data_IF_469840765989
#
_entry.id   IF_469840765989
#
_cell.length_a   1.000
_cell.length_b   1.000
_cell.length_c   1.000
_cell.angle_alpha   90.00
_cell.angle_beta   90.00
_cell.angle_gamma   90.00
#
_symmetry.space_group_name_H-M   'P 1'
#
loop_
_entity.id
_entity.type
_entity.pdbx_description
1 polymer ?
#
# COMPACT_ATOMS: atom_id res chain seq x y z
N UNK A 1 -10.77 -2.39 -7.53
CA UNK A 1 -9.56 -1.01 -7.20
C UNK A 1 -9.49 -0.75 -6.19
N UNK A 2 -8.36 -0.43 -5.07
CA UNK A 2 -8.38 0.19 -4.21
C UNK A 2 -8.07 1.73 -4.04
N UNK A 3 -9.27 1.93 -3.11
CA UNK A 3 -9.25 3.63 -3.14
C UNK A 3 -8.27 4.24 -3.00
N UNK A 4 -7.46 3.67 -1.92
CA UNK A 4 -6.47 4.02 -1.10
C UNK A 4 -5.31 4.72 -1.89
N UNK A 5 -4.70 3.24 -3.06
CA UNK A 5 -3.89 3.53 -3.90
C UNK A 5 -4.24 4.44 -4.60
N UNK A 6 -4.95 4.67 -5.55
CA UNK A 6 -5.29 5.84 -5.98
C UNK A 6 -5.34 7.26 -5.15
N UNK A 7 -5.54 7.30 -4.01
CA UNK A 7 -5.35 8.59 -3.38
C UNK A 7 -3.92 8.78 -2.97
N UNK A 8 -3.13 7.57 -3.04
CA UNK A 8 -1.64 7.48 -2.38
C UNK A 8 -1.52 8.28 -3.76
N UNK A 9 -1.28 7.41 -4.95
CA UNK A 9 -1.05 8.29 -6.29
C UNK A 9 -1.33 9.75 -6.39
N UNK A 10 -2.17 10.03 -6.16
CA UNK A 10 -2.94 11.61 -6.50
C UNK A 10 -1.88 12.58 -5.27
N UNK A 11 -1.75 12.12 -4.25
CA UNK A 11 -0.77 12.80 -2.45
C UNK A 11 0.43 12.90 -3.11
N UNK A 12 0.68 11.78 -3.77
CA UNK A 12 2.32 12.12 -4.58
C UNK A 12 2.84 13.12 -5.52
N UNK A 13 1.35 12.65 -6.85
CA UNK A 13 1.67 13.78 -7.58
C UNK A 13 1.14 15.52 -7.61
N UNK A 14 0.62 15.51 -6.41
CA UNK A 14 -0.16 16.80 -5.60
C UNK A 14 1.40 17.45 -5.07
N UNK A 15 2.11 16.63 -4.41
CA UNK A 15 3.20 16.82 -3.99
C UNK A 15 4.46 17.21 -5.38
N UNK A 16 4.67 16.38 -6.04
CA UNK A 16 5.53 16.85 -7.29
C UNK A 16 4.87 17.75 -8.30
N UNK A 17 3.58 18.36 -8.44
CA UNK A 17 3.10 19.38 -9.04
C UNK A 17 3.22 20.53 -8.33
N UNK A 18 2.95 20.66 -6.58
CA UNK A 18 2.96 21.78 -5.91
C UNK A 18 1.53 22.13 -5.99
N UNK A 19 0.66 21.47 -6.21
CA UNK A 19 -1.06 21.89 -6.00
C UNK A 19 -1.38 21.15 -4.88
N UNK A 20 -2.54 21.40 -4.89
CA UNK A 20 -3.75 20.72 -3.76
C UNK A 20 -4.06 19.95 -4.39
N UNK A 21 -4.04 18.81 -3.29
CA UNK A 21 -4.92 17.16 -3.66
C UNK A 21 -6.27 17.72 -4.43
N UNK A 22 -6.79 18.82 -3.93
CA UNK A 22 -8.24 18.62 -4.25
C UNK A 22 -8.06 19.19 -5.61
N UNK A 23 -7.39 19.87 -6.13
CA UNK A 23 -7.45 20.11 -7.93
C UNK A 23 -6.67 18.94 -8.64
N UNK A 24 -6.63 18.22 -7.92
CA UNK A 24 -6.51 16.78 -8.83
C UNK A 24 -7.42 15.51 -8.19
N UNK A 25 -8.90 16.40 -8.30
CA UNK A 25 -9.56 15.20 -7.09
C UNK A 25 -10.29 14.75 -8.45
N UNK A 26 -10.11 15.27 -10.12
CA UNK A 26 -11.03 14.55 -11.35
C UNK A 26 -9.83 13.51 -11.71
N UNK A 27 -8.78 13.17 -11.02
CA UNK A 27 -8.28 11.99 -11.29
C UNK A 27 -8.60 10.80 -10.79
N UNK A 28 -9.23 11.00 -9.70
CA UNK A 28 -9.69 9.90 -8.97
C UNK A 28 -10.47 8.44 -9.42
N UNK A 29 -10.95 8.52 -10.96
CA UNK A 29 -11.48 7.41 -11.52
C UNK A 29 -10.05 6.38 -12.33
N UNK A 30 -9.36 6.86 -12.47
CA UNK A 30 -8.09 6.62 -12.62
C UNK A 30 -7.29 5.65 -12.00
N UNK A 31 -6.94 4.43 -13.12
CA UNK A 31 -6.62 3.48 -12.28
C UNK A 31 -5.21 3.83 -11.39
N UNK A 32 -4.92 3.54 -10.48
CA UNK A 32 -3.50 3.47 -9.86
C UNK A 32 -2.28 3.61 -10.54
N UNK A 33 -1.85 2.26 -11.38
CA UNK A 33 -0.86 2.33 -12.35
C UNK A 33 -0.64 2.99 -13.49
N UNK A 34 -1.60 3.68 -13.75
CA UNK A 34 -1.88 4.82 -15.18
C UNK A 34 -1.45 5.54 -14.84
N UNK A 35 -1.88 6.11 -12.99
CA UNK A 35 -1.16 7.46 -12.31
C UNK A 35 -0.21 7.33 -12.11
N UNK A 36 0.21 6.34 -11.84
CA UNK A 36 1.97 6.09 -11.52
C UNK A 36 2.82 6.55 -12.78
N UNK A 37 2.17 6.01 -13.75
CA UNK A 37 2.95 6.02 -15.18
C UNK A 37 2.85 7.46 -15.72
N UNK A 38 1.95 8.08 -15.26
CA UNK A 38 1.85 9.46 -15.56
C UNK A 38 2.67 10.26 -14.86
N UNK A 39 2.65 9.80 -13.07
CA UNK A 39 3.30 11.00 -12.66
C UNK A 39 5.08 10.31 -12.99
N UNK A 40 5.23 9.56 -12.98
CA UNK A 40 6.75 9.15 -14.11
C UNK A 40 6.88 9.59 -15.38
N UNK A 41 6.31 10.18 -15.90
CA UNK A 41 6.39 10.87 -17.44
C UNK A 41 6.45 12.04 -16.77
N UNK A 42 5.60 12.85 -15.72
CA UNK A 42 5.50 14.31 -15.95
C UNK A 42 7.07 14.29 -15.19
N UNK A 43 7.38 13.78 -14.29
CA UNK A 43 8.94 13.62 -13.59
C UNK A 43 9.88 13.77 -14.93
N UNK A 44 9.97 12.54 -15.86
CA UNK A 44 10.91 12.85 -17.10
C UNK A 44 11.00 13.89 -17.64
N UNK A 45 9.57 14.08 -18.48
CA UNK A 45 9.63 15.21 -19.20
C UNK A 45 9.85 16.29 -18.16
N UNK A 46 9.46 16.62 -17.36
CA UNK A 46 10.16 18.03 -16.56
C UNK A 46 11.46 18.19 -16.62
N UNK A 47 12.24 17.06 -16.14
CA UNK A 47 13.82 17.16 -16.59
C UNK A 47 14.05 17.38 -17.77
N UNK A 48 13.66 16.60 -18.63
CA UNK A 48 13.67 16.56 -20.42
C UNK A 48 14.10 18.05 -20.87
N UNK A 49 12.60 19.40 -20.54
CA UNK A 49 12.71 20.33 -20.90
C UNK A 49 13.76 21.28 -20.85
N UNK A 50 14.65 21.25 -19.88
CA UNK A 50 15.29 22.14 -19.55
C UNK A 50 16.83 21.79 -19.86
N UNK A 51 17.29 20.42 -20.66
CA UNK A 51 18.50 19.87 -20.16
C UNK A 51 19.60 20.86 -21.04
N UNK A 52 19.10 21.34 -22.07
CA UNK A 52 19.79 22.44 -22.85
C UNK A 52 20.67 23.13 -21.90
N UNK A 53 20.28 23.82 -21.58
CA UNK A 53 20.05 25.37 -20.77
C UNK A 53 21.25 24.97 -19.37
N UNK A 54 20.61 23.86 -18.82
CA UNK A 54 21.75 23.23 -17.65
C UNK A 54 23.05 22.74 -18.33
N UNK A 55 22.97 22.11 -19.35
CA UNK A 55 24.74 21.35 -19.59
C UNK A 55 25.33 22.67 -19.79
N UNK A 56 25.20 23.59 -21.18
CA UNK A 56 26.15 24.93 -21.04
C UNK A 56 26.42 25.43 -19.10
N UNK A 57 25.38 25.46 -18.79
CA UNK A 57 26.21 26.06 -17.25
C UNK A 57 26.91 24.86 -16.58
N UNK A 58 26.64 23.86 -16.34
CA UNK A 58 27.31 23.01 -16.37
C UNK A 58 28.71 22.89 -16.84
N UNK A 59 29.22 23.14 -18.23
CA UNK A 59 30.34 23.44 -18.72
C UNK A 59 31.13 24.55 -18.33
N UNK A 60 30.16 25.37 -17.68
CA UNK A 60 30.66 26.70 -16.94
C UNK A 60 31.81 26.36 -15.84
N UNK A 61 30.83 25.94 -15.16
CA UNK A 61 30.93 25.14 -13.14
C UNK A 61 31.94 24.20 -13.38
N UNK A 62 32.25 23.68 -14.52
CA UNK A 62 33.78 22.60 -14.52
C UNK A 62 34.81 23.46 -14.96
N UNK A 63 34.71 24.66 -15.18
CA UNK A 63 36.19 25.45 -15.31
C UNK A 63 36.20 26.16 -14.26
N UNK A 64 35.52 26.32 -13.35
CA UNK A 64 35.58 27.20 -11.68
C UNK A 64 36.14 26.45 -11.09
N UNK A 65 37.19 27.34 -10.58
CA UNK A 65 37.77 26.59 -9.43
C UNK A 65 37.07 26.13 -7.83
N UNK A 66 37.25 25.12 -7.19
CA UNK A 66 36.44 24.07 -6.14
C UNK A 66 36.14 25.41 -4.89
N UNK A 67 36.76 26.44 -4.43
CA UNK A 67 36.66 27.30 -3.43
C UNK A 67 35.15 28.24 -3.89
N UNK A 68 35.38 28.85 -5.35
CA UNK A 68 34.52 29.67 -5.89
C UNK A 68 32.81 28.56 -5.83
N UNK A 69 33.12 27.74 -6.26
CA UNK A 69 31.82 26.64 -6.49
C UNK A 69 31.24 26.47 -5.68
N UNK A 70 31.98 26.26 -4.51
CA UNK A 70 31.31 26.25 -2.67
C UNK A 70 30.63 27.19 -2.23
N UNK A 71 31.67 28.25 -2.33
CA UNK A 71 31.11 29.70 -1.99
C UNK A 71 30.01 30.22 -2.68
N UNK A 72 29.91 30.19 -4.23
CA UNK A 72 28.28 30.40 -5.08
C UNK A 72 27.16 29.32 -4.53
N UNK A 73 27.42 28.01 -4.44
CA UNK A 73 26.30 27.33 -4.20
C UNK A 73 25.74 28.03 -2.20
N UNK A 74 26.50 28.05 -1.58
CA UNK A 74 26.31 28.56 -0.35
C UNK A 74 25.86 29.89 0.15
N UNK A 75 25.85 31.10 -1.04
CA UNK A 75 25.39 31.95 -1.06
C UNK A 75 24.79 33.26 -2.04
N UNK A 76 24.99 32.08 -3.35
CA UNK A 76 24.45 33.13 -4.20
C UNK A 76 23.27 31.95 -5.38
N UNK A 77 23.51 30.69 -5.21
CA UNK A 77 22.76 29.59 -6.30
C UNK A 77 21.83 29.31 -5.59
N UNK A 78 20.30 29.20 -6.14
CA UNK A 78 19.20 28.52 -5.67
C UNK A 78 19.57 27.49 -5.87
N UNK A 79 19.01 26.24 -4.87
CA UNK A 79 18.87 24.95 -4.47
C UNK A 79 18.42 23.97 -6.00
N UNK A 80 17.76 24.48 -6.33
CA UNK A 80 16.98 23.91 -7.83
C UNK A 80 18.28 23.73 -8.66
N UNK A 81 18.80 25.06 -8.99
CA UNK A 81 19.86 25.49 -10.02
C UNK A 81 20.84 24.34 -9.31
N UNK A 82 21.34 24.52 -8.53
CA UNK A 82 22.20 23.77 -8.24
C UNK A 82 22.20 21.90 -8.41
N UNK A 83 20.73 21.82 -8.29
CA UNK A 83 20.50 20.17 -8.14
C UNK A 83 20.55 20.13 -9.90
N UNK A 84 19.99 21.07 -10.79
CA UNK A 84 20.02 20.85 -12.32
C UNK A 84 21.50 20.98 -12.75
N UNK A 85 22.54 21.33 -12.29
CA UNK A 85 23.71 21.67 -12.58
C UNK A 85 24.35 20.01 -12.25
N UNK A 86 24.00 19.56 -11.29
CA UNK A 86 24.95 18.74 -10.46
C UNK A 86 24.57 17.37 -10.96
N UNK A 87 23.65 17.25 -12.18
CA UNK A 87 23.24 16.37 -12.98
C UNK A 87 24.27 15.63 -14.04
N UNK A 88 24.96 17.03 -14.30
CA UNK A 88 25.77 16.85 -15.54
C UNK A 88 27.15 17.43 -14.69
N UNK A 89 27.53 17.20 -13.58
CA UNK A 89 28.73 17.10 -13.25
C UNK A 89 29.64 15.53 -12.88
N UNK A 90 30.54 15.14 -12.60
CA UNK A 90 31.24 14.02 -12.82
C UNK A 90 31.17 14.22 -11.05
N UNK A 91 30.92 12.81 -10.32
CA UNK A 91 30.53 12.20 -9.69
C UNK A 91 31.84 12.66 -8.41
N UNK A 92 33.13 12.66 -8.67
CA UNK A 92 34.05 12.84 -8.52
C UNK A 92 34.44 14.49 -7.73
N UNK A 93 33.98 15.52 -8.59
CA UNK A 93 33.65 17.32 -8.83
C UNK A 93 32.49 17.15 -7.54
N UNK A 94 31.09 16.37 -7.57
CA UNK A 94 30.04 16.85 -6.75
C UNK A 94 30.35 16.18 -6.28
N UNK A 95 31.45 15.11 -5.47
CA UNK A 95 31.85 14.86 -3.95
C UNK A 95 32.56 15.88 -3.26
N UNK A 96 33.67 16.18 -4.09
CA UNK A 96 34.74 17.53 -3.71
C UNK A 96 33.68 18.74 -3.78
N UNK A 97 32.75 19.26 -3.90
CA UNK A 97 32.03 20.12 -3.19
C UNK A 97 30.82 19.91 -2.80
N UNK A 98 30.30 18.75 -2.40
CA UNK A 98 28.86 18.49 -1.10
C UNK A 98 29.70 18.48 0.05
N UNK A 99 31.34 17.97 0.08
CA UNK A 99 31.57 17.36 1.07
C UNK A 99 32.03 18.67 2.32
N UNK A 100 32.23 20.33 1.00
CA UNK A 100 32.65 21.21 1.92
C UNK A 100 31.05 21.90 2.40
N UNK A 101 29.84 21.79 2.25
CA UNK A 101 28.68 22.29 1.92
C UNK A 101 28.02 21.85 3.38
N UNK A 102 27.02 22.93 4.24
CA UNK A 102 26.38 22.35 5.25
C UNK A 102 25.14 21.64 5.01
N UNK A 103 25.02 20.50 5.91
CA UNK A 103 23.83 19.50 5.85
C UNK A 103 22.95 20.14 5.14
N UNK A 104 22.28 21.00 5.80
CA UNK A 104 21.08 21.86 5.42
C UNK A 104 20.98 22.67 3.93
N UNK A 105 22.75 22.97 3.15
CA UNK A 105 22.14 23.27 1.72
C UNK A 105 22.31 22.16 1.00
N UNK A 106 23.02 21.23 1.33
CA UNK A 106 22.73 19.60 0.64
C UNK A 106 21.34 19.25 0.62
N UNK A 107 20.60 18.89 1.83
CA UNK A 107 19.38 18.90 2.15
C UNK A 107 18.25 19.22 1.23
N UNK A 108 18.58 20.83 0.82
CA UNK A 108 17.79 21.87 -0.07
C UNK A 108 18.11 21.27 -1.06
N UNK A 109 19.09 21.35 -1.48
CA UNK A 109 19.35 20.59 -3.30
C UNK A 109 18.98 18.94 -3.65
N UNK A 110 18.97 18.03 -2.28
CA UNK A 110 18.46 16.76 -2.35
C UNK A 110 16.94 16.85 -2.93
N UNK A 111 16.00 17.88 -2.08
CA UNK A 111 14.78 17.84 -2.71
C UNK A 111 14.24 18.16 -3.87
N UNK A 112 15.71 18.77 -5.05
CA UNK A 112 15.15 19.00 -6.25
C UNK A 112 16.09 18.06 -7.39
N UNK A 113 16.84 17.33 -6.45
CA UNK A 113 17.43 15.95 -7.17
C UNK A 113 17.24 14.79 -7.55
N UNK A 114 17.58 14.25 -8.72
CA UNK A 114 17.21 12.90 -8.85
C UNK A 114 18.18 11.81 -8.31
N UNK A 115 17.42 10.73 -7.73
CA UNK A 115 17.83 10.13 -6.15
C UNK A 115 18.54 9.23 -7.43
N UNK A 116 17.87 8.87 -8.54
CA UNK A 116 18.82 7.80 -9.41
C UNK A 116 20.29 8.38 -9.60
N UNK A 117 20.43 9.95 -10.30
CA UNK A 117 21.78 10.53 -10.39
C UNK A 117 22.57 10.74 -9.46
N UNK A 118 21.97 10.73 -7.55
CA UNK A 118 22.83 10.48 -6.77
C UNK A 118 23.18 9.47 -6.17
N UNK A 119 23.21 8.33 -6.72
CA UNK A 119 23.30 6.92 -6.71
C UNK A 119 24.69 6.27 -6.48
N UNK A 120 25.82 7.42 -7.26
CA UNK A 120 27.33 7.16 -6.97
C UNK A 120 27.77 7.49 -5.78
N UNK A 121 27.28 9.36 -6.15
CA UNK A 121 27.25 10.28 -5.56
C UNK A 121 27.55 9.45 -3.88
N UNK A 122 26.05 9.33 -3.10
CA UNK A 122 25.95 8.73 -1.87
C UNK A 122 27.04 7.62 -1.54
N UNK A 123 27.80 6.92 -2.24
CA UNK A 123 28.72 6.19 -2.38
C UNK A 123 29.87 6.40 -1.43
N UNK A 124 30.38 7.57 -1.93
CA UNK A 124 31.26 8.75 -1.40
C UNK A 124 30.96 9.24 -0.21
N UNK A 125 29.85 9.62 0.18
CA UNK A 125 29.43 10.52 1.38
C UNK A 125 29.73 9.33 2.57
N UNK A 126 30.41 10.14 3.41
CA UNK A 126 30.06 9.14 4.43
C UNK A 126 28.84 9.00 5.83
N UNK A 127 28.63 8.04 6.49
CA UNK A 127 27.17 7.82 7.23
C UNK A 127 27.25 8.99 7.84
N UNK A 128 28.08 9.56 8.55
CA UNK A 128 27.90 10.71 9.35
C UNK A 128 27.47 11.93 8.47
N UNK A 129 27.64 12.55 7.30
CA UNK A 129 27.29 12.77 6.51
C UNK A 129 25.63 12.66 5.98
N UNK A 130 25.31 11.52 5.17
CA UNK A 130 24.19 10.96 5.49
C UNK A 130 22.97 11.53 6.59
N UNK A 131 23.78 10.90 7.83
CA UNK A 131 22.80 11.21 9.59
C UNK A 131 22.55 12.68 9.10
N UNK A 132 23.48 13.82 9.37
CA UNK A 132 23.23 14.66 9.32
C UNK A 132 22.51 15.91 8.16
N UNK A 133 22.35 14.73 6.89
CA UNK A 133 21.26 15.49 6.03
C UNK A 133 19.60 15.34 6.39
N UNK A 134 19.79 13.79 6.59
CA UNK A 134 18.58 13.12 7.20
C UNK A 134 18.20 13.72 8.28
N UNK A 135 18.81 13.93 9.53
CA UNK A 135 18.42 15.05 11.18
C UNK A 135 17.97 16.42 10.31
N UNK A 136 18.39 16.99 9.16
CA UNK A 136 17.68 18.44 8.67
C UNK A 136 16.31 17.69 7.98
N UNK A 137 16.25 16.77 7.16
CA UNK A 137 15.33 16.58 6.75
C UNK A 137 13.65 15.85 7.25
N UNK A 138 14.47 15.37 8.65
CA UNK A 138 13.55 15.27 9.92
C UNK A 138 12.92 16.13 10.01
N UNK A 139 13.80 17.18 10.40
CA UNK A 139 12.89 18.34 11.30
C UNK A 139 12.26 19.26 10.24
N UNK A 140 12.58 19.36 9.28
CA UNK A 140 11.64 19.69 7.84
C UNK A 140 10.54 18.87 7.32
N UNK A 141 10.18 17.31 7.97
CA UNK A 141 8.99 16.76 7.66
C UNK A 141 9.16 16.52 6.37
N UNK A 142 10.19 16.27 5.57
CA UNK A 142 10.31 16.09 4.09
C UNK A 142 10.55 14.56 3.86
N UNK A 143 9.79 13.80 4.11
CA UNK A 143 9.36 12.47 4.14
C UNK A 143 9.57 12.05 2.58
N UNK A 144 9.58 13.13 1.76
CA UNK A 144 9.18 12.62 0.43
C UNK A 144 11.03 12.61 -0.22
N UNK A 145 11.19 13.21 0.19
CA UNK A 145 12.80 13.64 -0.12
C UNK A 145 13.73 12.29 0.38
N UNK A 146 13.13 11.98 1.63
CA UNK A 146 13.66 11.02 2.50
C UNK A 146 13.39 9.24 1.58
N UNK A 147 12.04 9.08 1.20
CA UNK A 147 11.63 7.90 0.52
C UNK A 147 12.07 8.02 -0.82
N UNK A 148 12.08 9.05 -1.52
CA UNK A 148 12.73 8.90 -2.54
C UNK A 148 14.60 8.27 -2.64
N UNK A 149 15.35 9.00 -1.64
CA UNK A 149 16.47 8.07 -1.93
C UNK A 149 16.63 7.06 -0.93
N UNK A 150 15.68 6.33 0.04
CA UNK A 150 15.90 4.88 0.59
C UNK A 150 16.79 3.87 -0.31
N UNK A 151 16.05 3.75 -1.44
CA UNK A 151 16.52 2.29 -2.82
C UNK A 151 18.25 2.65 -3.10
N UNK A 152 18.66 3.87 -2.53
CA UNK A 152 20.07 4.45 -3.21
C UNK A 152 20.93 4.27 -2.03
N UNK A 153 20.38 4.06 -0.76
CA UNK A 153 21.48 3.35 0.79
C UNK A 153 21.77 2.20 0.55
N UNK A 154 22.46 1.63 1.28
CA UNK A 154 23.78 0.95 1.74
C UNK A 154 22.36 0.25 3.21
N UNK A 155 22.44 -1.22 3.08
CA UNK A 155 21.27 -1.69 4.12
C UNK A 155 22.22 -0.99 5.82
N UNK A 156 23.44 -0.78 5.76
CA UNK A 156 23.77 -0.69 7.11
C UNK A 156 23.95 1.07 7.38
N UNK A 157 23.74 2.25 6.49
CA UNK A 157 23.43 3.26 6.37
C UNK A 157 21.54 3.26 6.58
N UNK A 158 21.10 2.50 6.01
CA UNK A 158 19.21 2.19 6.17
C UNK A 158 18.92 2.09 7.69
N UNK A 159 19.76 1.08 8.54
CA UNK A 159 19.78 0.99 9.51
C UNK A 159 19.70 1.68 10.98
N UNK A 160 21.15 3.12 10.05
CA UNK A 160 21.62 4.26 11.36
C UNK A 160 20.74 5.37 10.50
N UNK A 161 20.28 5.20 9.76
CA UNK A 161 19.02 6.24 9.84
C UNK A 161 17.75 5.88 9.96
N UNK A 162 17.80 4.75 10.23
CA UNK A 162 16.25 4.17 10.96
C UNK A 162 16.29 4.22 12.84
N UNK A 163 17.19 4.63 13.41
CA UNK A 163 17.80 4.88 14.23
C UNK A 163 17.54 6.53 14.76
N UNK A 164 17.96 7.13 13.83
CA UNK A 164 17.94 8.71 13.81
C UNK A 164 16.02 8.81 13.66
N UNK A 165 15.51 8.03 13.33
CA UNK A 165 13.75 7.96 13.23
C UNK A 165 13.28 7.70 14.06
N UNK A 166 13.34 8.34 15.19
CA UNK A 166 12.75 7.73 16.63
C UNK A 166 11.52 7.83 16.65
N UNK A 167 10.23 8.25 15.77
CA UNK A 167 8.81 7.72 15.69
C UNK A 167 8.71 6.83 14.59
N UNK A 168 8.20 5.97 14.76
CA UNK A 168 7.24 5.41 13.94
C UNK A 168 6.22 5.40 13.15
N UNK A 169 5.61 6.31 12.93
CA UNK A 169 5.03 7.19 12.43
C UNK A 169 5.55 8.08 11.11
N UNK A 170 6.50 8.56 11.65
CA UNK A 170 7.69 9.22 10.59
C UNK A 170 8.30 8.24 9.61
N UNK A 171 8.71 6.66 10.35
CA UNK A 171 9.09 5.57 9.52
C UNK A 171 7.81 5.49 8.08
N UNK A 172 6.98 5.29 8.96
CA UNK A 172 5.72 5.10 7.68
C UNK A 172 5.37 6.07 6.64
N UNK A 173 5.50 7.39 7.36
CA UNK A 173 5.50 8.32 6.09
C UNK A 173 6.65 8.47 5.41
N UNK A 174 8.33 8.18 5.85
CA UNK A 174 8.70 8.07 4.96
C UNK A 174 8.74 6.66 3.86
N UNK A 175 8.46 5.69 4.40
CA UNK A 175 8.08 4.52 3.61
C UNK A 175 6.48 4.49 2.57
N UNK A 176 5.66 5.60 2.76
CA UNK A 176 4.40 6.02 1.92
C UNK A 176 5.08 6.52 0.53
N UNK A 177 6.26 7.24 0.73
CA UNK A 177 6.80 7.43 -0.52
C UNK A 177 7.74 6.49 -1.02
N UNK A 178 8.27 5.68 -0.89
CA UNK A 178 9.15 4.88 -1.30
C UNK A 178 8.58 4.65 -2.33
N UNK A 179 9.28 4.59 -4.43
CA UNK A 179 8.53 4.59 -5.46
C UNK A 179 8.62 2.70 -5.49
N UNK A 180 9.39 2.08 -5.36
CA UNK A 180 9.76 0.48 -5.32
C UNK A 180 9.14 0.03 -4.64
N UNK A 181 8.24 -1.18 -4.92
CA UNK A 181 7.47 -2.47 -4.35
C UNK A 181 8.46 -3.05 -3.25
N UNK A 182 9.77 -3.78 -4.17
CA UNK A 182 10.96 -4.35 -3.96
C UNK A 182 11.37 -3.71 -2.69
N UNK A 183 11.71 -2.29 -2.98
CA UNK A 183 12.43 -1.65 -1.71
C UNK A 183 11.86 -1.89 -0.24
N UNK A 184 10.64 -1.66 -0.72
CA UNK A 184 9.94 -1.52 0.34
C UNK A 184 9.93 -2.86 1.15
N UNK A 185 9.58 -4.46 0.35
CA UNK A 185 10.01 -5.18 1.18
C UNK A 185 11.20 -5.47 1.66
N UNK A 186 12.26 -4.63 1.01
CA UNK A 186 14.15 -5.10 1.33
C UNK A 186 13.53 -4.64 2.48
N UNK A 187 13.28 -3.05 2.86
CA UNK A 187 13.79 -2.27 3.76
C UNK A 187 12.90 -2.96 5.01
N UNK A 188 11.77 -3.77 5.11
CA UNK A 188 11.08 -4.45 5.98
C UNK A 188 12.48 -5.38 6.96
N UNK A 189 12.56 -6.29 5.72
CA UNK A 189 13.85 -7.41 6.22
C UNK A 189 15.41 -6.50 6.59
N UNK A 190 15.33 -5.31 6.14
CA UNK A 190 17.15 -4.45 6.94
C UNK A 190 16.69 -4.48 8.29
N UNK A 191 15.67 -3.98 8.26
CA UNK A 191 15.38 -2.82 9.92
C UNK A 191 15.09 -3.79 10.87
N UNK A 192 15.57 -3.60 11.98
CA UNK A 192 15.26 -4.26 13.09
C UNK A 192 13.75 -4.68 13.17
N UNK A 193 13.85 -6.16 13.40
CA UNK A 193 12.05 -6.68 13.86
C UNK A 193 11.37 -5.53 14.95
N UNK A 194 11.23 -5.73 16.08
CA UNK A 194 10.81 -4.24 16.99
C UNK A 194 10.58 -3.39 16.34
N UNK A 195 11.38 -2.53 15.29
CA UNK A 195 10.44 -1.62 15.09
C UNK A 195 9.12 -1.83 13.82
N UNK A 196 9.77 -3.05 13.30
CA UNK A 196 8.66 -3.26 12.75
C UNK A 196 7.23 -3.68 13.53
N UNK A 197 7.47 -4.21 14.33
CA UNK A 197 6.36 -4.68 15.74
C UNK A 197 5.99 -3.13 16.24
N UNK A 198 6.98 -2.29 17.06
CA UNK A 198 6.16 -1.02 16.74
C UNK A 198 5.74 -0.34 15.95
N UNK A 199 5.76 -0.02 14.68
CA UNK A 199 4.71 0.45 13.36
C UNK A 199 3.57 -0.07 13.83
N UNK A 200 3.65 -1.92 13.71
CA UNK A 200 2.23 -2.37 13.80
C UNK A 200 1.47 -1.62 15.18
N UNK A 201 2.13 -1.65 16.73
CA UNK A 201 1.04 -1.12 17.42
C UNK A 201 0.73 0.44 17.12
N UNK A 202 1.33 1.08 16.49
CA UNK A 202 0.99 2.19 16.07
C UNK A 202 -0.86 2.46 15.57
N UNK A 203 -0.75 1.60 14.61
CA UNK A 203 -1.71 0.77 13.88
C UNK A 203 -3.49 1.38 15.15
N UNK A 204 -2.93 0.10 16.17
CA UNK A 204 -3.57 -0.05 17.21
C UNK A 204 -4.37 1.61 18.29
N UNK A 205 -3.40 2.83 17.61
CA UNK A 205 -3.14 4.04 18.36
C UNK A 205 -4.18 4.79 17.99
N UNK A 206 -5.77 5.49 18.44
CA UNK A 206 -6.37 6.50 17.99
C UNK A 206 -6.07 7.47 17.65
N UNK A 207 -4.76 8.24 18.42
CA UNK A 207 -4.00 9.02 18.11
C UNK A 207 -3.15 9.34 16.37
N UNK A 208 -3.09 8.37 16.33
CA UNK A 208 -2.16 7.85 14.75
C UNK A 208 -2.60 7.75 13.48
N UNK A 209 -4.41 7.75 14.12
CA UNK A 209 -5.29 7.62 12.97
C UNK A 209 -5.34 7.81 11.72
N UNK A 210 -4.61 9.37 11.35
CA UNK A 210 -4.28 10.08 10.28
C UNK A 210 -3.02 9.06 9.64
N UNK A 211 -2.45 8.10 9.79
CA UNK A 211 -1.44 7.44 9.07
C UNK A 211 -2.09 6.25 8.62
N UNK A 212 -3.33 5.51 8.97
CA UNK A 212 -3.94 4.61 8.60
C UNK A 212 -4.71 4.62 7.03
N UNK A 213 -5.23 5.57 6.45
CA UNK A 213 -5.22 5.49 4.90
C UNK A 213 -3.84 5.24 3.90
N UNK A 214 -2.45 5.57 4.60
CA UNK A 214 -1.12 5.48 4.15
C UNK A 214 -1.03 4.08 4.77
N UNK A 215 -0.63 3.54 5.57
CA UNK A 215 -0.83 2.24 5.87
C UNK A 215 -1.39 1.13 4.74
N UNK A 216 -2.59 1.02 4.68
CA UNK A 216 -3.47 0.72 4.16
C UNK A 216 -2.83 1.01 2.50
N UNK A 217 -3.05 2.33 2.18
CA UNK A 217 -2.24 2.23 0.73
C UNK A 217 -1.55 1.41 0.24
N UNK A 218 -0.28 1.27 1.28
CA UNK A 218 1.15 0.62 1.50
C UNK A 218 1.22 -1.12 1.59
N UNK A 219 0.06 -1.45 2.30
CA UNK A 219 -0.56 -2.90 1.57
C UNK A 219 -0.75 -3.19 0.37
N UNK A 220 -1.45 -1.63 -0.63
CA UNK A 220 -1.97 -2.44 -1.91
C UNK A 220 -0.04 -2.30 -2.96
N UNK A 221 1.20 -1.99 -1.91
CA UNK A 221 2.19 -2.01 -2.87
C UNK A 221 3.28 -2.96 -2.99
N UNK A 222 2.91 -3.72 -1.15
CA UNK A 222 3.78 -4.67 -0.98
C UNK A 222 3.71 -6.16 -1.43
N UNK A 223 4.61 -6.99 -1.32
CA UNK A 223 4.84 -8.54 -2.06
C UNK A 223 3.42 -9.16 -1.65
N UNK A 224 3.21 -10.34 -1.86
CA UNK A 224 2.34 -11.16 -1.07
C UNK A 224 3.19 -11.56 0.20
N UNK A 225 4.20 -12.25 -0.24
CA UNK A 225 4.87 -12.51 1.10
C UNK A 225 5.29 -11.41 2.21
N UNK A 226 5.37 -10.52 1.58
CA UNK A 226 5.86 -9.42 3.12
C UNK A 226 4.02 -9.05 3.64
N UNK A 227 3.14 -9.26 2.65
CA UNK A 227 1.44 -9.46 3.38
C UNK A 227 1.51 -10.10 4.30
N UNK A 228 1.79 -11.59 4.18
CA UNK A 228 1.83 -12.72 5.01
C UNK A 228 2.69 -12.67 6.29
N UNK A 229 3.58 -12.33 6.00
CA UNK A 229 4.66 -11.72 7.04
C UNK A 229 3.99 -10.62 8.10
N UNK A 230 3.93 -9.83 7.58
CA UNK A 230 2.99 -8.56 8.59
C UNK A 230 2.35 -9.14 8.99
N UNK A 231 1.27 -9.55 8.07
CA UNK A 231 0.13 -10.08 9.30
C UNK A 231 -0.04 -11.00 10.03
N UNK A 232 1.11 -12.15 9.86
CA UNK A 232 1.38 -12.89 10.86
C UNK A 232 2.13 -12.46 12.23
N UNK A 233 2.86 -11.01 12.11
CA UNK A 233 3.35 -10.10 12.98
C UNK A 233 2.50 -9.14 13.91
N UNK A 234 1.37 -9.04 12.91
CA UNK A 234 0.03 -8.53 13.52
C UNK A 234 -0.92 -9.53 14.58
N UNK A 235 -0.89 -10.78 14.27
CA UNK A 235 -1.72 -11.40 14.71
C UNK A 235 -0.71 -11.96 16.07
N UNK A 236 0.62 -12.29 16.02
CA UNK A 236 1.36 -12.05 17.07
C UNK A 236 1.34 -11.38 18.22
N UNK A 237 1.24 -9.72 18.06
CA UNK A 237 0.95 -9.16 18.38
C UNK A 237 -0.40 -9.40 19.53
N UNK A 238 -1.24 -9.84 18.89
CA UNK A 238 -2.74 -9.73 19.92
C UNK A 238 -3.35 -9.62 19.52
N UNK A 239 -5.04 -9.90 20.02
CA UNK A 239 -6.26 -9.68 19.67
C UNK A 239 -6.44 -8.08 19.43
N UNK A 240 -6.03 -7.57 20.52
CA UNK A 240 -6.22 -5.77 20.90
C UNK A 240 -6.13 -5.09 19.21
N UNK A 241 -4.43 -5.72 18.84
CA UNK A 241 -3.93 -4.59 17.66
C UNK A 241 -4.90 -4.80 16.52
N UNK A 242 -5.57 -6.18 16.03
CA UNK A 242 -6.22 -6.97 15.56
C UNK A 242 -7.75 -6.14 15.49
N UNK A 243 -8.19 -6.04 16.42
CA UNK A 243 -9.74 -5.38 16.67
C UNK A 243 -9.28 -3.65 16.62
N UNK A 244 -8.56 -2.91 17.11
CA UNK A 244 -8.07 -1.67 16.93
C UNK A 244 -7.82 -1.52 14.97
N UNK A 245 -7.37 -2.60 14.54
CA UNK A 245 -7.46 -2.64 12.78
C UNK A 245 -8.90 -2.18 12.28
N UNK A 246 -9.91 -3.47 12.69
CA UNK A 246 -11.42 -3.78 12.55
C UNK A 246 -11.96 -2.35 13.12
N UNK A 247 -11.58 -2.13 13.76
CA UNK A 247 -12.45 -0.68 14.32
C UNK A 247 -12.09 0.68 13.37
N UNK A 248 -10.68 0.70 13.07
CA UNK A 248 -10.55 1.63 12.06
C UNK A 248 -10.67 1.40 11.03
N UNK A 249 -11.13 0.51 10.49
CA UNK A 249 -11.81 0.08 9.24
C UNK A 249 -13.06 -0.06 8.91
N UNK A 250 -13.51 -0.44 9.75
CA UNK A 250 -14.94 -0.06 10.03
C UNK A 250 -15.26 1.82 9.98
N UNK A 251 -14.85 2.09 10.77
CA UNK A 251 -15.40 3.57 10.95
C UNK A 251 -14.82 4.94 9.84
N UNK A 252 -13.85 4.50 9.28
CA UNK A 252 -13.60 5.17 8.21
C UNK A 252 -13.85 4.22 6.87
N UNK A 253 -14.87 3.57 6.88
CA UNK A 253 -15.13 2.47 5.96
C UNK A 253 -14.57 2.37 4.77
N UNK A 254 -13.38 1.47 5.41
CA UNK A 254 -12.04 0.67 4.41
C UNK A 254 -12.12 -0.77 3.95
N UNK A 255 -13.53 -1.06 4.11
CA UNK A 255 -13.80 -2.58 3.52
C UNK A 255 -13.12 -3.02 2.28
N UNK A 256 -13.57 -2.07 1.23
CA UNK A 256 -12.90 -2.41 0.08
C UNK A 256 -11.82 -2.57 0.10
N UNK A 257 -10.55 -1.73 0.71
CA UNK A 257 -9.63 -2.02 0.12
C UNK A 257 -9.06 -3.12 1.56
N UNK A 258 -9.14 -3.26 2.58
CA UNK A 258 -9.15 -4.49 3.93
C UNK A 258 -9.10 -5.72 3.26
N UNK A 259 -10.09 -6.02 2.36
CA UNK A 259 -10.95 -7.45 2.21
C UNK A 259 -9.67 -8.02 1.25
N UNK A 260 -9.32 -7.42 -0.14
CA UNK A 260 -8.52 -8.05 -0.84
C UNK A 260 -6.54 -8.06 0.47
N UNK A 261 -6.55 -7.38 1.10
CA UNK A 261 -5.71 -7.58 1.90
C UNK A 261 -5.67 -8.52 3.15
N UNK A 262 -6.74 -9.11 3.69
CA UNK A 262 -6.85 -9.99 4.34
C UNK A 262 -7.36 -11.35 3.85
N UNK A 263 -7.33 -11.35 2.81
CA UNK A 263 -7.46 -12.28 1.31
C UNK A 263 -6.05 -13.06 0.68
N UNK A 264 -5.31 -12.12 1.42
CA UNK A 264 -3.79 -12.61 1.27
C UNK A 264 -2.87 -12.91 2.17
N UNK A 265 -3.26 -12.85 3.47
CA UNK A 265 -2.51 -13.34 4.65
C UNK A 265 -2.25 -14.67 4.55
N UNK A 266 -1.42 -14.99 5.86
CA UNK A 266 -1.33 -16.12 5.71
C UNK A 266 -2.59 -17.25 6.07
N UNK A 267 -2.68 -18.48 6.16
CA UNK A 267 -3.68 -19.33 6.78
C UNK A 267 -3.72 -19.26 7.93
N UNK A 268 -3.12 -18.92 8.86
CA UNK A 268 -2.44 -18.70 10.07
C UNK A 268 -3.64 -17.52 10.58
N UNK A 269 -3.03 -16.45 9.82
CA UNK A 269 -3.53 -14.98 10.13
C UNK A 269 -5.08 -14.60 10.18
N UNK A 270 -5.30 -15.90 8.62
CA UNK A 270 -6.76 -15.57 8.16
C UNK A 270 -7.21 -16.20 9.21
N UNK A 271 -7.32 -17.49 9.74
CA UNK A 271 -8.10 -18.16 10.46
C UNK A 271 -7.87 -17.35 11.67
N UNK A 272 -6.98 -16.73 12.15
CA UNK A 272 -7.14 -15.96 13.49
C UNK A 272 -8.32 -14.62 13.21
N UNK A 273 -7.90 -14.02 12.25
CA UNK A 273 -8.67 -12.56 12.06
C UNK A 273 -9.89 -12.73 11.66
N UNK A 274 -10.55 -13.74 10.76
CA UNK A 274 -12.26 -14.43 10.59
C UNK A 274 -12.82 -14.84 11.18
N UNK A 275 -11.97 -15.30 12.54
CA UNK A 275 -12.99 -15.88 13.87
C UNK A 275 -12.99 -15.02 15.09
N UNK A 276 -12.07 -13.91 15.35
CA UNK A 276 -12.60 -12.90 16.26
C UNK A 276 -14.29 -12.44 15.90
N UNK A 277 -14.42 -12.20 17.51
CA UNK A 277 -15.71 -12.16 18.46
C UNK A 277 -16.45 -10.54 17.09
N UNK A 278 -15.21 -9.57 17.06
CA UNK A 278 -15.56 -8.01 16.96
C UNK A 278 -16.04 -8.27 14.89
N UNK A 279 -15.82 -9.34 14.39
CA UNK A 279 -16.20 -10.15 13.09
C UNK A 279 -17.86 -9.93 13.22
N UNK A 280 -17.97 -10.53 14.22
CA UNK A 280 -19.60 -10.89 14.68
C UNK A 280 -20.81 -10.64 14.21
N UNK A 281 -20.26 -8.68 14.85
CA UNK A 281 -21.27 -7.78 14.98
C UNK A 281 -22.06 -7.66 13.80
N UNK A 282 -23.12 -7.68 13.75
CA UNK A 282 -24.40 -7.07 12.40
C UNK A 282 -23.65 -6.09 11.71
N UNK A 283 -23.34 -5.36 12.34
CA UNK A 283 -23.03 -3.75 11.64
C UNK A 283 -21.61 -4.17 10.56
N UNK A 284 -20.63 -4.43 11.30
CA UNK A 284 -19.47 -5.39 10.74
C UNK A 284 -19.95 -6.39 9.36
N UNK A 285 -20.42 -7.13 9.77
CA UNK A 285 -20.79 -7.95 8.62
C UNK A 285 -21.24 -7.12 8.02
N UNK A 286 -22.37 -6.52 7.66
CA UNK A 286 -23.04 -5.68 7.16
C UNK A 286 -22.14 -4.84 6.27
N UNK A 287 -21.12 -4.16 6.72
CA UNK A 287 -20.63 -3.25 5.99
C UNK A 287 -19.40 -3.92 4.98
N UNK A 288 -18.85 -5.13 5.56
CA UNK A 288 -18.21 -5.89 5.02
C UNK A 288 -18.88 -6.68 3.31
N UNK A 289 -19.79 -6.98 3.47
CA UNK A 289 -20.68 -7.30 2.56
C UNK A 289 -21.20 -6.58 1.46
N UNK A 290 -21.76 -5.35 2.09
CA UNK A 290 -21.59 -3.92 0.90
C UNK A 290 -20.36 -3.90 0.40
N UNK A 291 -19.11 -3.75 0.86
CA UNK A 291 -18.66 -3.35 -0.16
C UNK A 291 -17.52 -4.44 -0.83
N UNK A 292 -17.72 -5.99 -0.60
CA UNK A 292 -17.80 -6.97 -1.12
C UNK A 292 -18.78 -6.92 -2.72
N UNK A 293 -19.80 -6.46 -2.62
CA UNK A 293 -20.57 -6.34 -3.43
C UNK A 293 -20.23 -5.43 -4.35
N UNK A 294 -20.31 -3.82 -4.02
CA UNK A 294 -20.24 -2.11 -4.50
C UNK A 294 -18.37 -2.52 -5.23
N UNK A 295 -17.99 -3.54 -4.63
CA UNK A 295 -16.34 -3.34 -5.32
C UNK A 295 -15.88 -4.99 -6.03
N UNK A 296 -16.80 -5.80 -6.22
CA UNK A 296 -16.87 -6.78 -6.77
C UNK A 296 -15.56 -8.18 -5.98
N UNK A 297 -15.88 -7.84 -4.75
CA UNK A 297 -14.55 -8.44 -4.25
C UNK A 297 -15.38 -10.14 -3.40
N UNK A 298 -15.80 -10.34 -4.18
CA UNK A 298 -16.65 -12.21 -3.27
C UNK A 298 -15.86 -13.03 -3.52
N UNK A 299 -14.89 -12.96 -4.38
CA UNK A 299 -13.97 -13.90 -4.73
C UNK A 299 -12.84 -13.77 -3.29
N UNK A 300 -12.76 -12.59 -2.85
CA UNK A 300 -11.56 -12.30 -1.63
C UNK A 300 -12.46 -13.00 -0.26
N UNK A 301 -13.86 -12.07 -0.05
CA UNK A 301 -14.86 -12.43 1.05
C UNK A 301 -14.88 -14.06 1.45
N UNK A 302 -14.98 -14.86 -0.11
CA UNK A 302 -15.18 -16.45 -0.09
C UNK A 302 -13.55 -16.51 0.81
N UNK A 303 -13.02 -16.79 -0.03
CA UNK A 303 -11.63 -16.99 0.65
C UNK A 303 -11.60 -16.88 2.36
N UNK A 304 -11.68 -15.45 2.45
CA UNK A 304 -11.89 -15.14 3.89
C UNK A 304 -12.90 -15.82 4.72
N UNK A 305 -14.55 -16.53 4.27
CA UNK A 305 -15.30 -16.80 4.91
C UNK A 305 -15.05 -18.76 5.07
N UNK A 306 -13.98 -19.42 3.85
CA UNK A 306 -13.79 -20.58 3.81
C UNK A 306 -12.72 -20.85 5.52
N UNK A 307 -12.02 -19.99 6.04
CA UNK A 307 -11.89 -19.99 7.32
C UNK A 307 -12.83 -19.58 8.91
N UNK A 308 -13.60 -19.03 8.39
CA UNK A 308 -14.70 -19.18 9.34
C UNK A 308 -15.00 -20.27 10.31
N UNK A 309 -15.29 -20.16 11.67
CA UNK A 309 -16.13 -21.34 12.11
C UNK A 309 -17.52 -21.05 12.09
N UNK A 310 -18.41 -22.23 12.70
CA UNK A 310 -20.15 -21.91 12.19
C UNK A 310 -20.33 -20.80 12.77
N UNK A 311 -20.15 -20.07 13.83
CA UNK A 311 -21.27 -18.85 13.89
C UNK A 311 -20.61 -18.04 13.28
N UNK A 312 -19.72 -18.08 12.95
CA UNK A 312 -19.24 -16.37 12.07
C UNK A 312 -19.86 -16.26 10.58
N UNK A 313 -19.93 -18.06 10.21
CA UNK A 313 -20.52 -18.38 9.01
C UNK A 313 -22.16 -18.12 9.00
N UNK A 314 -22.64 -18.48 10.26
CA UNK A 314 -24.07 -18.08 10.83
C UNK A 314 -24.15 -16.54 10.89
N UNK A 315 -23.92 -15.73 10.60
CA UNK A 315 -23.61 -14.09 10.57
C UNK A 315 -23.16 -13.80 9.71
N UNK A 316 -22.59 -13.99 8.57
CA UNK A 316 -22.42 -14.11 7.14
C UNK A 316 -24.01 -14.49 6.57
N UNK A 317 -24.33 -15.91 6.47
CA UNK A 317 -25.40 -16.00 6.01
C UNK A 317 -26.38 -15.00 6.40
N UNK A 318 -26.91 -15.06 7.68
CA UNK A 318 -27.90 -14.07 7.97
C UNK A 318 -27.69 -12.37 7.29
N UNK A 319 -26.47 -12.20 7.36
CA UNK A 319 -26.58 -10.79 6.27
C UNK A 319 -26.67 -10.98 4.91
N UNK A 320 -26.04 -11.86 4.22
CA UNK A 320 -26.57 -12.37 3.10
C UNK A 320 -28.17 -12.75 2.41
N UNK A 321 -28.36 -12.95 4.05
CA UNK A 321 -30.14 -13.31 3.76
C UNK A 321 -31.02 -12.12 3.62
N UNK A 322 -30.38 -10.60 3.90
CA UNK A 322 -31.29 -9.96 4.01
C UNK A 322 -31.00 -8.96 2.54
N UNK A 323 -30.10 -9.69 1.60
CA UNK A 323 -29.71 -8.96 0.30
C UNK A 323 -30.38 -9.38 -0.99
N UNK A 324 -30.49 -8.25 -1.91
CA UNK A 324 -31.32 -8.89 -2.96
C UNK A 324 -30.70 -9.39 -3.74
N UNK A 325 -31.01 -9.58 -4.59
CA UNK A 325 -31.21 -11.67 -5.70
C UNK A 325 -29.54 -11.22 -6.60
N UNK A 326 -29.89 -10.45 -7.38
CA UNK A 326 -28.59 -9.37 -8.21
C UNK A 326 -27.10 -9.80 -7.64
N UNK A 327 -27.25 -9.51 -6.11
CA UNK A 327 -25.92 -9.64 -5.29
C UNK A 327 -25.91 -11.64 -5.49
N UNK A 328 -26.52 -12.17 -5.21
CA UNK A 328 -26.61 -13.74 -5.05
C UNK A 328 -26.08 -14.29 -6.23
N UNK A 329 -26.17 -13.37 -7.80
CA UNK A 329 -25.20 -13.71 -9.06
C UNK A 329 -23.87 -13.37 -8.82
N UNK A 330 -23.79 -12.55 -8.22
CA UNK A 330 -22.47 -12.26 -8.21
C UNK A 330 -21.51 -13.23 -6.97
N UNK A 331 -22.39 -13.67 -6.09
CA UNK A 331 -21.51 -14.53 -5.24
C UNK A 331 -21.67 -15.74 -6.33
N UNK A 332 -22.17 -16.19 -6.51
CA UNK A 332 -22.56 -17.43 -7.40
C UNK A 332 -21.34 -17.23 -8.71
N UNK A 333 -21.11 -16.47 -9.43
CA UNK A 333 -20.12 -15.72 -10.13
C UNK A 333 -18.70 -16.42 -10.00
N UNK A 334 -18.58 -15.19 -7.96
CA UNK A 334 -17.55 -15.56 -7.94
C UNK A 334 -16.85 -17.05 -7.25
N UNK A 335 -17.97 -17.64 -6.90
CA UNK A 335 -17.87 -19.25 -6.53
C UNK A 335 -17.43 -20.18 -7.24
N UNK A 336 -17.79 -19.47 -8.84
CA UNK A 336 -17.61 -20.38 -10.01
C UNK A 336 -15.95 -20.06 -10.23
N UNK A 337 -15.46 -18.62 -10.32
CA UNK A 337 -13.98 -18.12 -10.90
C UNK A 337 -13.18 -18.73 -9.77
N UNK A 338 -12.79 -18.94 -8.58
CA UNK A 338 -11.96 -19.77 -7.62
C UNK A 338 -12.72 -20.96 -7.16
N UNK A 339 -13.76 -22.08 -7.77
CA UNK A 339 -13.78 -23.00 -6.72
C UNK A 339 -14.10 -23.25 -5.80
N UNK A 340 -15.05 -22.13 -5.31
CA UNK A 340 -15.21 -21.85 -3.85
C UNK A 340 -16.71 -22.38 -3.55
N UNK A 341 -17.40 -23.42 -4.21
CA UNK A 341 -18.54 -23.98 -3.99
C UNK A 341 -18.83 -24.57 -2.48
N UNK A 342 -17.85 -25.38 -1.84
CA UNK A 342 -18.23 -25.80 -0.50
C UNK A 342 -18.54 -24.64 0.69
N UNK A 343 -17.76 -23.65 0.52
CA UNK A 343 -18.53 -22.56 1.32
C UNK A 343 -19.93 -21.84 1.30
N UNK A 344 -19.42 -21.73 -0.53
CA UNK A 344 -21.01 -20.90 -0.56
C UNK A 344 -22.22 -21.73 -0.30
N UNK A 345 -22.32 -23.12 -0.50
CA UNK A 345 -22.94 -23.91 -0.15
C UNK A 345 -23.26 -24.22 1.31
N UNK A 346 -22.23 -23.78 2.08
CA UNK A 346 -22.37 -24.07 3.73
C UNK A 346 -23.11 -22.74 4.15
N UNK A 347 -23.02 -21.72 2.94
CA UNK A 347 -23.81 -20.99 3.74
C UNK A 347 -24.82 -20.28 3.12
N UNK A 348 -25.12 -20.85 2.40
CA UNK A 348 -26.55 -20.92 1.24
C UNK A 348 -27.41 -22.01 2.46
N UNK A 349 -27.08 -23.15 3.05
CA UNK A 349 -27.36 -24.18 3.67
C UNK A 349 -28.27 -23.37 5.43
N UNK A 350 -27.85 -22.08 5.79
CA UNK A 350 -27.48 -21.81 6.77
C UNK A 350 -28.50 -20.57 6.68
N UNK A 351 -28.55 -19.96 5.47
CA UNK A 351 -30.46 -18.92 5.17
C UNK A 351 -31.75 -19.55 5.10
N UNK A 352 -32.16 -18.78 5.28
CA UNK A 352 -33.87 -19.31 5.58
C UNK A 352 -34.35 -19.80 4.46
N UNK A 353 -34.77 -20.99 4.43
CA UNK A 353 -35.87 -21.74 3.13
C UNK A 353 -36.44 -20.67 1.85
N UNK A 354 -36.62 -20.03 1.93
CA UNK A 354 -37.20 -19.04 0.64
C UNK A 354 -35.79 -18.42 0.14
N UNK A 355 -35.36 -17.71 0.33
CA UNK A 355 -33.80 -17.57 0.66
C UNK A 355 -33.13 -18.75 -0.82
N UNK A 356 -32.99 -20.02 -0.02
CA UNK A 356 -32.47 -21.49 -0.50
C UNK A 356 -32.75 -21.27 -1.36
N UNK A 357 -34.44 -21.06 -2.13
CA UNK A 357 -34.93 -21.56 -2.95
C UNK A 357 -34.19 -20.34 -3.95
N UNK A 358 -34.11 -19.06 -3.55
CA UNK A 358 -33.83 -18.24 -4.70
C UNK A 358 -32.05 -18.27 -5.16
N UNK A 359 -31.54 -18.80 -4.33
CA UNK A 359 -30.18 -19.45 -4.83
C UNK A 359 -30.38 -20.53 -5.67
N UNK A 360 -30.86 -21.44 -5.34
CA UNK A 360 -31.49 -22.31 -5.75
C UNK A 360 -31.58 -21.92 -7.47
N UNK A 361 -32.75 -21.40 -7.85
CA UNK A 361 -32.95 -21.11 -8.89
C UNK A 361 -32.11 -20.11 -9.64
N UNK A 362 -31.19 -19.56 -9.06
CA UNK A 362 -29.88 -18.89 -9.57
C UNK A 362 -29.08 -20.34 -10.42
N UNK A 363 -28.48 -21.25 -9.54
CA UNK A 363 -27.46 -22.17 -9.32
C UNK A 363 -28.22 -23.19 -10.77
N UNK A 364 -29.49 -23.37 -10.78
CA UNK A 364 -29.72 -24.23 -12.29
C UNK A 364 -29.72 -23.31 -13.40
N UNK A 365 -30.07 -22.10 -13.10
CA UNK A 365 -29.36 -21.30 -14.76
C UNK A 365 -27.75 -21.53 -15.20
N UNK A 366 -27.21 -21.28 -13.94
CA UNK A 366 -25.67 -21.44 -14.12
C UNK A 366 -24.96 -22.73 -14.81
N UNK A 367 -25.53 -24.41 -13.92
CA UNK A 367 -25.18 -25.03 -13.87
C UNK A 367 -26.31 -26.26 -15.47
N UNK A 368 -26.58 -25.23 -16.25
CA UNK A 368 -27.23 -25.98 -17.18
C UNK A 368 -26.34 -25.50 -18.89
N UNK A 369 -25.42 -24.36 -18.31
CA UNK A 369 -24.20 -23.83 -19.07
C UNK A 369 -22.86 -24.25 -18.61
N UNK A 370 -22.65 -25.24 -17.55
CA UNK A 370 -21.72 -26.15 -17.37
C UNK A 370 -21.10 -27.15 -18.30
N UNK A 371 -20.00 -27.37 -18.30
CA UNK A 371 -19.47 -28.85 -18.49
C UNK A 371 -19.77 -29.71 -17.79
N UNK A 372 -19.56 -31.66 -18.52
CA UNK A 372 -20.27 -32.04 -17.88
C UNK A 372 -19.32 -32.51 -16.17
N UNK A 373 -18.02 -32.61 -16.04
CA UNK A 373 -17.78 -32.57 -15.25
C UNK A 373 -17.72 -31.51 -14.18
N UNK A 374 -17.63 -30.63 -14.05
CA UNK A 374 -17.91 -29.17 -13.23
C UNK A 374 -19.71 -29.33 -13.12
N UNK A 375 -20.23 -29.80 -13.45
CA UNK A 375 -21.97 -30.19 -13.49
C UNK A 375 -22.34 -31.21 -12.45
N UNK A 376 -21.28 -31.95 -12.63
CA UNK A 376 -21.41 -33.37 -11.72
C UNK A 376 -20.73 -33.23 -10.47
N UNK A 377 -19.38 -32.31 -9.87
CA UNK A 377 -19.01 -32.10 -9.23
C UNK A 377 -19.86 -30.75 -7.68
N UNK A 378 -20.64 -30.30 -9.06
CA UNK A 378 -21.30 -29.31 -8.28
C UNK A 378 -22.94 -30.10 -7.83
N UNK A 379 -23.30 -30.83 -8.19
CA UNK A 379 -24.21 -32.13 -8.11
C UNK A 379 -24.15 -32.53 -7.03
N UNK A 380 -22.55 -33.38 -6.70
CA UNK A 380 -22.71 -33.96 -5.37
C UNK A 380 -22.72 -33.26 -4.28
N UNK A 381 -22.14 -31.98 -4.91
CA UNK A 381 -21.68 -30.72 -3.57
C UNK A 381 -23.22 -30.59 -2.94
N UNK A 382 -24.06 -30.41 -3.55
CA UNK A 382 -25.37 -29.87 -3.68
C UNK A 382 -26.21 -31.10 -2.69
N UNK A 383 -26.07 -32.28 -3.30
CA UNK A 383 -26.36 -33.44 -2.24
C UNK A 383 -25.64 -33.73 -0.61
N UNK A 384 -24.17 -33.43 -0.50
CA UNK A 384 -23.27 -33.33 0.56
C UNK A 384 -23.75 -32.43 1.64
N UNK A 385 -24.68 -30.96 1.16
CA UNK A 385 -25.36 -30.08 2.12
C UNK A 385 -26.48 -30.42 2.48
N UNK A 386 -27.54 -31.02 1.59
CA UNK A 386 -28.55 -31.21 1.81
C UNK A 386 -29.41 -30.28 1.51
N UNK A 387 -29.01 -29.71 -0.10
CA UNK A 387 -29.67 -28.50 -0.13
C UNK A 387 -30.79 -29.29 -1.59
N UNK A 388 -32.03 -29.30 -0.82
CA UNK A 388 -32.88 -30.05 -2.37
C UNK A 388 -33.39 -28.71 -2.44
N UNK A 389 -33.90 -29.22 -3.46
CA UNK A 389 -35.05 -28.59 -4.67
C UNK A 389 -36.43 -29.16 -3.94
N UNK A 390 -36.65 -28.03 -3.04
CA UNK A 390 -38.12 -27.98 -2.37
C UNK A 390 -38.90 -27.81 -3.94
N UNK A 391 -39.18 -28.99 -4.60
CA UNK A 391 -40.33 -28.77 -5.55
C UNK A 391 -41.89 -27.91 -5.25
#
# INVERSE_FOLDING_TARGET
MTRLAVQAEIIKLARILNVSEQELAFMQQTAPESLRQFRFAILDRLQNQQKLRFKHLAGWVNWLPLGISVFMVKHFLQPYIVAQIAVYLSTERSYRIVKHLPPKTVAAISVHLDPRLARELLGYLTTHQITDITKVLLAQRDFVTMGRFVSMLSDSVLQDVAQIVESESDLLEIAFYIESREQIDHLVHVLPKQRIEQALLIIGDPEQRLIWPKVLALMSYISYGLKQELGDLAVQQGEVVINAIIQATQEDQLWEDMLPVVACLSANAQSFVANLPALRKVEIIQSIVEAADRCDLWADMLVIVSYMYDEARQAVATAIAQIDEFVLHHIAYASLLRSQWEVTFDIMRRMPIPKQQQCHKILDVYMRQLDIETYQYLDELLNRFQIHTSV
#
